data_IF_920452729174
#
_entry.id   IF_920452729174
#
_cell.length_a   1.000
_cell.length_b   1.000
_cell.length_c   1.000
_cell.angle_alpha   90.00
_cell.angle_beta   90.00
_cell.angle_gamma   90.00
#
_symmetry.space_group_name_H-M   'P 1'
#
loop_
_entity.id
_entity.type
_entity.pdbx_description
1 polymer ?
#
# COMPACT_ATOMS: atom_id res chain seq x y z
N UNK A 1 6.13 -3.34 -11.52
CA UNK A 1 5.90 -2.41 -12.09
C UNK A 1 4.35 -3.02 -12.95
N UNK A 2 3.14 -2.35 -12.49
CA UNK A 2 2.14 -2.55 -13.74
C UNK A 2 1.32 -1.36 -13.22
N UNK A 3 1.30 -0.27 -14.45
CA UNK A 3 0.10 0.65 -14.22
C UNK A 3 -0.44 0.84 -15.59
N UNK A 4 -1.91 1.46 -14.88
CA UNK A 4 -3.01 1.61 -15.71
C UNK A 4 -3.84 3.16 -15.46
N UNK A 5 -3.01 3.80 -14.42
CA UNK A 5 -3.91 4.42 -13.96
C UNK A 5 -4.24 6.11 -15.21
N UNK A 6 -3.46 6.35 -15.91
CA UNK A 6 -3.51 7.54 -16.31
C UNK A 6 -4.06 6.91 -18.34
N UNK A 7 -4.65 7.95 -18.81
CA UNK A 7 -5.19 7.66 -19.93
C UNK A 7 -4.24 7.83 -20.88
N UNK A 8 -2.77 7.97 -21.06
CA UNK A 8 -1.56 7.75 -22.00
C UNK A 8 -0.51 6.62 -21.41
N UNK A 9 -1.80 5.62 -20.75
CA UNK A 9 -0.61 4.59 -20.40
C UNK A 9 -0.31 3.23 -21.69
N UNK A 10 0.66 2.55 -21.91
CA UNK A 10 0.77 1.95 -22.88
C UNK A 10 0.11 1.41 -23.43
N UNK A 11 -0.96 1.46 -24.72
CA UNK A 11 -1.48 0.38 -25.18
C UNK A 11 -1.10 -0.01 -26.41
N UNK A 12 -0.72 -1.37 -26.53
CA UNK A 12 -0.18 -2.71 -27.92
C UNK A 12 -0.97 -3.31 -28.05
N UNK A 13 -1.28 -3.79 -29.63
CA UNK A 13 -1.33 -5.02 -29.55
C UNK A 13 -1.06 -6.33 -28.59
N UNK A 14 0.28 -6.15 -28.07
CA UNK A 14 1.17 -7.20 -27.68
C UNK A 14 0.64 -7.20 -25.99
N UNK A 15 -0.37 -6.17 -25.80
CA UNK A 15 0.07 -5.63 -24.65
C UNK A 15 -0.67 -4.34 -23.79
N UNK A 16 -1.52 -4.47 -22.64
CA UNK A 16 -1.99 -2.80 -21.99
C UNK A 16 -0.93 -2.75 -20.83
N UNK A 17 -1.24 -1.38 -20.84
CA UNK A 17 0.00 -1.15 -19.06
C UNK A 17 0.87 -0.78 -19.23
N UNK A 18 1.87 -0.10 -18.38
CA UNK A 18 3.34 0.37 -18.39
C UNK A 18 3.22 -0.76 -16.94
N UNK A 19 4.47 -1.89 -18.03
CA UNK A 19 5.21 -3.17 -17.65
C UNK A 19 6.42 -3.21 -17.99
N UNK A 20 7.46 -2.21 -18.30
CA UNK A 20 8.90 -2.14 -18.52
C UNK A 20 9.39 -1.20 -17.23
N UNK A 21 10.36 -1.16 -17.81
CA UNK A 21 11.23 -0.04 -16.64
C UNK A 21 11.31 1.32 -16.33
N UNK A 22 10.08 1.68 -17.22
CA UNK A 22 9.96 3.12 -16.91
C UNK A 22 7.95 3.07 -17.57
N UNK A 23 7.11 3.78 -17.20
CA UNK A 23 5.98 4.52 -17.80
C UNK A 23 6.11 5.63 -18.78
N UNK A 24 5.22 5.90 -19.29
CA UNK A 24 5.00 6.99 -20.40
C UNK A 24 4.98 8.37 -19.69
N UNK A 25 4.79 8.50 -18.51
CA UNK A 25 4.75 9.78 -17.47
C UNK A 25 6.29 10.02 -16.90
N UNK A 26 6.75 9.00 -17.04
CA UNK A 26 8.60 9.06 -16.84
C UNK A 26 8.57 8.35 -15.24
N UNK A 27 7.60 8.10 -14.87
CA UNK A 27 7.51 6.80 -13.45
C UNK A 27 8.03 5.71 -13.52
N UNK A 28 9.52 5.61 -13.03
CA UNK A 28 10.41 4.25 -12.73
C UNK A 28 9.56 3.23 -12.17
N UNK A 29 10.05 1.61 -13.14
CA UNK A 29 9.35 0.86 -12.24
C UNK A 29 9.92 0.63 -10.86
N UNK A 30 10.48 1.12 -10.09
CA UNK A 30 10.78 1.28 -8.59
C UNK A 30 9.73 2.15 -7.71
N UNK A 31 9.55 3.14 -8.12
CA UNK A 31 8.74 4.11 -7.96
C UNK A 31 7.23 4.09 -7.85
N UNK A 32 6.82 2.99 -9.07
CA UNK A 32 5.39 2.08 -9.35
C UNK A 32 5.14 1.68 -7.58
N UNK A 33 6.06 -0.06 -7.82
CA UNK A 33 6.29 -0.80 -7.00
C UNK A 33 6.20 -0.30 -5.62
N UNK A 34 6.99 1.09 -5.34
CA UNK A 34 6.64 1.57 -3.75
C UNK A 34 5.72 1.82 -3.73
N UNK A 35 4.95 2.82 -5.01
CA UNK A 35 3.31 3.49 -4.93
C UNK A 35 2.50 2.24 -4.52
N UNK A 36 2.27 0.74 -4.61
CA UNK A 36 1.95 -0.40 -5.10
C UNK A 36 1.91 -0.65 -3.43
N UNK A 37 2.72 -0.53 -3.10
CA UNK A 37 3.37 -0.67 -1.23
C UNK A 37 2.49 0.30 -0.47
N UNK A 38 2.82 1.31 -0.62
CA UNK A 38 2.28 2.36 -0.58
C UNK A 38 0.76 2.39 0.03
N UNK A 39 0.36 2.15 -1.15
CA UNK A 39 -1.54 1.83 -1.27
C UNK A 39 -1.51 0.44 -0.43
N UNK A 40 -1.11 -0.92 -0.38
CA UNK A 40 -1.26 -1.89 0.08
C UNK A 40 -1.38 -1.63 1.95
N UNK A 41 -0.35 -0.50 2.32
CA UNK A 41 -0.04 -0.24 3.49
C UNK A 41 -1.62 0.77 4.44
N UNK A 42 -1.48 1.82 3.32
CA UNK A 42 -3.31 2.70 3.59
C UNK A 42 -4.39 1.38 3.37
N UNK A 43 -4.78 0.61 2.33
CA UNK A 43 -5.47 -0.43 2.79
C UNK A 43 -5.20 -1.18 4.00
N UNK A 44 -4.17 -1.41 4.54
CA UNK A 44 -4.36 -2.13 6.26
C UNK A 44 -4.52 -1.06 6.77
N UNK A 45 -4.41 0.14 7.25
CA UNK A 45 -4.44 1.77 7.79
C UNK A 45 -5.74 1.82 8.25
N UNK A 46 -6.42 1.68 6.64
CA UNK A 46 -8.11 1.79 6.53
C UNK A 46 -9.02 0.66 7.82
N UNK A 47 -8.50 -0.43 7.26
CA UNK A 47 -9.05 -1.72 7.83
C UNK A 47 -9.33 -1.69 9.45
N UNK A 48 -7.97 -1.13 9.89
CA UNK A 48 -7.95 -1.29 11.45
C UNK A 48 -8.80 0.36 11.41
N UNK A 49 -8.58 1.32 11.00
CA UNK A 49 -9.84 2.69 11.22
C UNK A 49 -10.94 2.45 10.96
N UNK A 50 -11.84 1.84 10.28
CA UNK A 50 -13.16 0.89 10.39
C UNK A 50 -13.12 0.29 11.39
N UNK A 51 -12.12 -0.39 11.75
CA UNK A 51 -12.54 -1.47 12.98
C UNK A 51 -12.88 -0.79 13.87
N UNK A 52 -11.54 0.50 14.24
CA UNK A 52 -11.82 1.32 15.49
C UNK A 52 -12.79 2.08 15.75
N UNK A 53 -13.82 2.78 14.73
CA UNK A 53 -14.82 3.41 14.50
C UNK A 53 -15.56 2.43 15.31
N UNK A 54 -16.11 1.11 15.45
CA UNK A 54 -17.11 0.26 15.80
C UNK A 54 -16.80 0.37 17.02
N UNK A 55 -15.54 0.65 17.54
CA UNK A 55 -15.61 1.32 19.19
C UNK A 55 -15.33 2.22 19.60
N UNK A 56 -15.67 3.23 18.91
CA UNK A 56 -16.01 4.98 18.80
C UNK A 56 -14.76 5.31 18.94
N UNK A 57 -13.62 4.64 18.89
CA UNK A 57 -12.52 5.37 18.16
C UNK A 57 -11.86 5.84 16.87
N UNK A 58 -11.60 7.47 17.03
CA UNK A 58 -11.62 8.40 16.08
C UNK A 58 -10.65 8.52 16.18
N UNK A 59 -9.26 8.86 15.07
CA UNK A 59 -8.29 9.32 14.60
C UNK A 59 -7.94 10.63 13.90
N UNK A 60 -8.41 11.49 14.43
CA UNK A 60 -8.17 12.69 13.42
C UNK A 60 -6.74 13.15 12.51
N UNK A 61 -5.59 12.17 12.83
CA UNK A 61 -4.39 12.05 12.17
C UNK A 61 -3.71 11.51 10.91
N UNK A 62 -5.10 10.45 11.65
CA UNK A 62 -5.13 8.85 10.14
C UNK A 62 -6.21 9.75 9.44
N UNK A 63 -7.43 10.42 10.05
CA UNK A 63 -8.14 10.94 9.07
C UNK A 63 -7.65 11.99 8.05
N UNK A 64 -6.61 12.84 8.57
CA UNK A 64 -5.88 13.53 7.83
C UNK A 64 -4.95 13.21 6.97
N UNK A 65 -4.07 11.98 7.57
CA UNK A 65 -2.92 11.54 6.82
C UNK A 65 -3.59 10.24 5.65
N UNK A 66 -4.19 9.75 5.67
CA UNK A 66 -4.55 8.55 4.56
C UNK A 66 -4.83 9.52 3.00
N UNK A 67 -5.55 10.48 3.00
CA UNK A 67 -5.72 10.69 1.70
C UNK A 67 -4.56 11.68 1.12
N UNK A 68 -3.64 12.54 1.89
CA UNK A 68 -3.04 13.13 1.70
C UNK A 68 -1.68 11.94 1.23
N UNK A 69 -1.44 11.08 1.77
CA UNK A 69 -0.72 9.60 1.48
C UNK A 69 -0.98 9.22 0.35
N UNK A 70 -2.34 8.90 -0.17
CA UNK A 70 -3.39 8.58 -1.56
C UNK A 70 -2.98 9.64 -2.27
N UNK A 71 -2.83 10.86 -2.03
CA UNK A 71 -2.57 11.54 -3.11
C UNK A 71 -1.13 11.73 -3.96
N UNK A 72 -0.55 11.56 -2.89
CA UNK A 72 0.89 11.08 -3.48
C UNK A 72 1.09 10.09 -4.39
N UNK A 73 0.42 9.32 -4.66
CA UNK A 73 0.09 8.21 -5.75
C UNK A 73 -0.27 8.49 -7.46
N UNK A 74 -1.10 9.23 -7.23
CA UNK A 74 -1.76 10.25 -8.64
C UNK A 74 -0.72 10.55 -9.48
N UNK A 75 -1.05 10.82 -10.85
CA UNK A 75 -0.32 10.31 -11.92
C UNK A 75 0.42 12.47 -12.14
N UNK A 76 1.32 11.48 -11.76
CA UNK A 76 2.73 13.21 -11.79
C UNK A 76 2.60 13.96 -10.66
N UNK A 77 2.01 13.27 -9.86
CA UNK A 77 2.15 14.08 -8.47
C UNK A 77 3.46 13.90 -7.76
N UNK A 78 4.26 12.59 -7.23
CA UNK A 78 5.73 12.04 -6.94
C UNK A 78 6.12 11.13 -7.16
N UNK A 79 7.78 11.65 -7.53
CA UNK A 79 8.21 10.61 -8.00
C UNK A 79 9.32 10.80 -7.15
N UNK A 80 9.48 11.18 -6.03
CA UNK A 80 10.57 10.97 -4.95
C UNK A 80 10.50 9.70 -4.06
N UNK A 81 11.05 8.79 -4.60
CA UNK A 81 11.51 7.17 -3.76
C UNK A 81 11.34 7.06 -2.42
N UNK A 82 12.39 7.96 -1.44
CA UNK A 82 12.55 8.18 -0.53
C UNK A 82 11.18 8.73 0.35
N UNK A 83 10.61 9.40 -0.42
CA UNK A 83 9.08 10.43 0.40
C UNK A 83 8.13 9.23 0.68
N UNK A 84 8.23 8.79 -0.72
CA UNK A 84 7.21 7.19 -0.50
C UNK A 84 7.67 6.50 0.42
N UNK A 85 8.22 5.90 0.52
CA UNK A 85 9.22 5.04 1.81
C UNK A 85 8.30 5.55 3.19
N UNK A 86 8.50 7.05 3.55
CA UNK A 86 8.45 7.69 4.67
C UNK A 86 6.72 7.35 4.66
N UNK A 87 5.99 8.24 3.53
CA UNK A 87 5.00 7.33 3.66
C UNK A 87 4.13 6.20 3.74
N UNK A 88 4.80 4.96 3.76
CA UNK A 88 4.32 4.03 4.14
C UNK A 88 4.60 3.62 5.37
N UNK A 89 6.06 3.79 5.71
CA UNK A 89 6.29 3.98 7.23
C UNK A 89 5.36 4.48 8.50
N UNK A 90 5.21 5.68 7.68
CA UNK A 90 3.74 6.47 8.66
C UNK A 90 2.52 5.71 8.81
N UNK A 91 1.78 5.08 8.02
CA UNK A 91 0.77 4.50 7.45
C UNK A 91 0.74 2.92 8.39
N UNK A 92 1.95 2.36 8.22
CA UNK A 92 2.15 1.18 9.39
C UNK A 92 2.35 1.81 10.52
N UNK A 93 2.76 2.56 10.97
CA UNK A 93 3.10 2.66 12.46
C UNK A 93 1.61 3.22 13.14
N UNK A 94 0.90 4.42 12.13
CA UNK A 94 -0.39 4.73 12.42
C UNK A 94 -1.38 3.62 12.97
N UNK A 95 -1.06 2.21 11.49
CA UNK A 95 -1.81 0.94 11.58
C UNK A 95 -1.93 0.34 13.14
N UNK A 96 -0.43 0.24 13.22
CA UNK A 96 -0.44 -0.56 14.49
C UNK A 96 -0.78 -0.15 15.97
N UNK A 97 -0.63 1.47 16.11
CA UNK A 97 -0.99 2.09 17.29
C UNK A 97 -2.63 2.22 16.98
N UNK A 98 -3.20 2.36 16.23
CA UNK A 98 -4.85 1.72 16.00
C UNK A 98 -5.31 0.58 16.68
N UNK A 99 -4.78 -0.71 15.90
CA UNK A 99 -4.55 -1.90 16.09
C UNK A 99 -4.46 -1.97 17.79
N UNK A 100 -2.93 -1.80 18.51
CA UNK A 100 -3.24 -1.79 19.88
C UNK A 100 -4.45 -0.45 20.18
N UNK A 101 -4.52 0.14 20.09
CA UNK A 101 -6.30 0.10 20.92
C UNK A 101 -7.21 -0.01 20.52
N UNK A 102 -7.56 -0.65 19.72
CA UNK A 102 -9.15 -1.79 19.42
C UNK A 102 -8.41 -3.47 19.73
N UNK A 103 -7.52 -2.99 20.19
CA UNK A 103 -6.99 -4.75 20.89
C UNK A 103 -7.43 -4.60 22.56
N UNK A 104 -6.88 -3.18 22.96
CA UNK A 104 -7.30 -3.05 24.17
C UNK A 104 -8.80 -3.03 24.92
N UNK A 105 -9.39 -2.60 23.38
CA UNK A 105 -11.58 -2.23 23.93
C UNK A 105 -11.63 -3.84 24.01
N UNK A 106 -10.90 -4.48 22.90
CA UNK A 106 -11.23 -6.32 22.52
C UNK A 106 -10.14 -7.06 21.94
N UNK A 107 -9.52 -7.87 22.82
CA UNK A 107 -8.56 -8.29 22.53
C UNK A 107 -8.83 -9.62 21.59
N UNK A 108 -10.00 -9.65 21.01
CA UNK A 108 -10.39 -10.62 19.91
C UNK A 108 -10.90 -10.09 18.48
N UNK A 109 -10.21 -8.42 18.30
CA UNK A 109 -10.53 -7.56 17.65
C UNK A 109 -9.64 -8.29 16.68
N UNK A 110 -10.59 -8.26 15.13
CA UNK A 110 -9.88 -8.70 13.72
C UNK A 110 -10.23 -8.08 12.76
N UNK A 111 -9.09 -8.03 11.83
CA UNK A 111 -9.40 -7.27 10.50
C UNK A 111 -9.27 -8.07 9.35
N UNK A 112 -10.20 -8.79 7.95
CA UNK A 112 -9.83 -9.13 6.53
C UNK A 112 -8.64 -7.95 6.19
N UNK A 113 -7.44 -8.16 5.71
CA UNK A 113 -7.42 -7.56 4.80
C UNK A 113 -6.23 -8.22 3.45
N UNK A 114 -6.95 -8.50 2.39
CA UNK A 114 -5.76 -9.24 1.65
C UNK A 114 -4.53 -9.06 1.42
N UNK A 115 -3.73 -7.79 1.74
CA UNK A 115 -2.70 -7.72 1.70
C UNK A 115 -1.71 -7.58 2.75
N UNK A 116 -2.82 -7.81 4.02
CA UNK A 116 -2.51 -7.49 5.61
C UNK A 116 -1.58 -8.75 5.85
N UNK A 117 -1.10 -9.78 5.32
CA UNK A 117 -0.10 -10.77 5.73
C UNK A 117 1.30 -10.28 5.20
N UNK A 118 1.27 -9.22 5.52
CA UNK A 118 3.15 -8.69 5.67
C UNK A 118 3.82 -9.43 6.11
N UNK A 119 3.91 -10.24 6.04
CA UNK A 119 5.17 -11.32 6.48
C UNK A 119 6.85 -10.73 5.96
N UNK A 120 6.75 -9.52 6.84
CA UNK A 120 8.09 -9.36 7.39
C UNK A 120 8.76 -9.93 8.50
N UNK A 121 8.81 -11.54 7.91
CA UNK A 121 9.40 -12.63 9.32
C UNK A 121 9.20 -13.98 8.96
N UNK A 122 7.59 -14.17 8.06
CA UNK A 122 7.88 -15.37 7.40
C UNK A 122 7.94 -15.75 6.14
N UNK A 123 8.97 -16.50 6.03
CA UNK A 123 9.66 -17.45 5.18
C UNK A 123 8.32 -18.45 4.87
N UNK A 124 7.49 -18.44 4.07
CA UNK A 124 6.84 -19.44 3.14
C UNK A 124 7.74 -20.37 2.99
N UNK A 125 7.22 -21.96 3.62
CA UNK A 125 7.67 -22.69 3.55
C UNK A 125 7.03 -23.40 2.59
N UNK A 126 7.85 -23.41 1.08
CA UNK A 126 7.90 -23.89 -0.28
C UNK A 126 8.07 -22.82 -1.20
N UNK A 127 8.62 -21.84 -0.84
CA UNK A 127 8.49 -20.51 -2.46
C UNK A 127 10.43 -20.96 -2.60
N UNK A 128 10.83 -21.66 -3.83
CA UNK A 128 11.88 -21.42 -4.05
C UNK A 128 12.50 -19.76 -4.44
N UNK A 129 13.96 -19.82 -4.25
CA UNK A 129 14.51 -18.70 -3.82
C UNK A 129 14.77 -17.76 -5.05
N UNK A 130 14.36 -17.94 -6.43
CA UNK A 130 14.65 -17.77 -7.51
C UNK A 130 13.33 -16.89 -8.29
N UNK A 131 12.21 -16.47 -7.75
CA UNK A 131 11.09 -16.38 -8.21
C UNK A 131 10.42 -15.18 -7.11
N UNK A 132 11.06 -14.20 -7.83
CA UNK A 132 11.00 -12.71 -7.37
C UNK A 132 9.21 -12.24 -6.69
N UNK A 133 8.84 -12.36 -5.78
CA UNK A 133 7.80 -11.82 -4.85
C UNK A 133 6.97 -10.91 -5.81
N UNK A 134 6.16 -11.71 -7.04
CA UNK A 134 5.27 -11.00 -7.67
C UNK A 134 4.09 -10.56 -6.98
N UNK A 135 3.49 -9.33 -6.58
CA UNK A 135 2.37 -9.13 -5.98
C UNK A 135 1.54 -9.16 -6.85
N UNK A 136 1.83 -9.50 -7.85
CA UNK A 136 0.42 -9.32 -9.04
C UNK A 136 0.57 -10.83 -10.48
N UNK A 137 -0.83 -10.71 -10.44
CA UNK A 137 -1.41 -11.84 -11.36
C UNK A 137 -0.33 -11.99 -12.63
#
# INVERSE_FOLDING_TARGET
MFCVQCEQTIRTPAGNGCSYAQGMCGKTAETSDLQDLLIASLQGLSAWAVKAREYGIISHDVDNFAPRAFFSTLTNVNFDSPRIVGYARQAIAMREALKAQCLAVDANASVSNPHGRSAVGERRSGCPAAAGCRIYP
#
